data_IF_621366588520
#
_entry.id   IF_621366588520
#
_cell.length_a   1.000
_cell.length_b   1.000
_cell.length_c   1.000
_cell.angle_alpha   90.00
_cell.angle_beta   90.00
_cell.angle_gamma   90.00
#
_symmetry.space_group_name_H-M   'P 1'
#
loop_
_entity.id
_entity.type
_entity.pdbx_description
1 polymer ?
#
# COMPACT_ATOMS: atom_id res chain seq x y z
N UNK A 1 -6.79 12.16 2.34
CA UNK A 1 -7.80 11.89 3.74
C UNK A 1 -8.34 13.27 3.92
N UNK A 2 -7.90 14.92 3.46
CA UNK A 2 -8.81 15.57 3.91
C UNK A 2 -10.24 15.75 3.17
N UNK A 3 -10.46 14.83 1.91
CA UNK A 3 -11.74 15.14 1.64
C UNK A 3 -13.01 13.82 1.89
N UNK A 4 -12.12 12.89 2.76
CA UNK A 4 -13.03 11.37 3.42
C UNK A 4 -13.76 12.34 4.95
N UNK A 5 -12.81 12.59 5.34
CA UNK A 5 -12.96 13.85 6.99
C UNK A 5 -13.95 15.12 6.82
N UNK A 6 -13.85 15.70 5.07
CA UNK A 6 -15.03 16.22 4.80
C UNK A 6 -16.52 15.88 4.67
N UNK A 7 -16.10 14.72 3.77
CA UNK A 7 -17.37 14.12 3.72
C UNK A 7 -17.62 13.55 4.87
N UNK A 8 -17.16 12.87 5.51
CA UNK A 8 -17.95 12.73 7.08
C UNK A 8 -18.28 13.79 7.90
N UNK A 9 -18.07 14.67 8.10
CA UNK A 9 -18.25 15.73 8.12
C UNK A 9 -19.84 16.64 8.00
N UNK A 10 -19.73 16.36 6.61
CA UNK A 10 -20.75 16.85 5.65
C UNK A 10 -21.90 15.74 6.00
N UNK A 11 -22.07 14.58 6.23
CA UNK A 11 -22.36 13.59 5.69
C UNK A 11 -22.85 12.81 4.31
N UNK A 12 -22.30 13.31 3.25
CA UNK A 12 -22.30 13.27 2.12
C UNK A 12 -21.11 13.28 1.05
N UNK A 13 -21.20 12.92 0.11
CA UNK A 13 -20.23 13.35 -1.06
C UNK A 13 -19.19 14.83 -1.14
N UNK A 14 -17.81 14.17 -0.85
CA UNK A 14 -17.00 15.00 -1.22
C UNK A 14 -15.80 14.39 -2.55
N UNK A 15 -15.51 15.22 -3.14
CA UNK A 15 -14.78 14.36 -4.31
C UNK A 15 -15.33 13.16 -4.69
N UNK A 16 -14.73 12.44 -4.36
CA UNK A 16 -15.47 10.79 -4.94
C UNK A 16 -15.48 9.93 -3.55
N UNK A 17 -15.42 10.45 -2.32
CA UNK A 17 -15.70 10.02 -1.13
C UNK A 17 -17.01 10.45 -0.90
N UNK A 18 -17.83 9.52 -0.79
CA UNK A 18 -19.10 9.57 0.65
C UNK A 18 -19.19 8.54 2.41
N UNK A 19 -19.81 9.59 2.70
CA UNK A 19 -19.27 9.37 3.91
C UNK A 19 -21.00 9.53 5.04
N UNK A 20 -21.47 8.60 5.44
CA UNK A 20 -22.77 7.98 6.32
C UNK A 20 -22.25 8.20 7.42
N UNK A 21 -22.18 8.43 8.51
CA UNK A 21 -22.19 8.44 9.76
C UNK A 21 -23.44 7.99 10.70
N UNK A 22 -23.99 7.44 11.48
CA UNK A 22 -25.04 7.48 12.43
C UNK A 22 -25.32 9.01 13.11
N UNK A 23 -26.45 9.42 13.31
CA UNK A 23 -26.67 10.62 14.24
C UNK A 23 -26.03 10.97 15.63
N UNK A 24 -25.87 8.96 15.92
CA UNK A 24 -25.23 8.96 17.67
C UNK A 24 -23.71 8.82 17.37
N UNK A 25 -22.85 8.88 16.23
CA UNK A 25 -21.55 8.75 15.89
C UNK A 25 -21.02 9.51 14.86
N UNK A 26 -21.62 11.09 14.86
CA UNK A 26 -21.37 12.29 14.05
C UNK A 26 -19.52 12.80 14.43
N UNK A 27 -19.24 12.59 15.22
CA UNK A 27 -18.07 13.10 15.91
C UNK A 27 -16.96 12.46 15.75
N UNK A 28 -15.97 12.83 14.86
CA UNK A 28 -14.85 12.94 14.23
C UNK A 28 -13.13 13.16 15.39
N UNK A 29 -12.65 12.08 15.22
CA UNK A 29 -11.48 12.01 16.00
C UNK A 29 -10.63 11.93 15.07
N UNK A 30 -9.61 13.22 15.02
CA UNK A 30 -8.32 13.22 13.90
C UNK A 30 -7.20 12.99 14.31
N UNK A 31 -6.34 12.39 14.50
CA UNK A 31 -4.51 11.91 14.82
C UNK A 31 -3.52 11.89 14.34
N UNK A 32 -2.92 13.27 14.68
CA UNK A 32 -1.80 13.38 13.72
C UNK A 32 -0.21 13.16 13.99
N UNK A 33 0.35 12.58 14.06
CA UNK A 33 1.77 11.62 15.23
C UNK A 33 3.11 12.51 14.10
N UNK A 34 2.76 13.03 12.62
CA UNK A 34 3.96 13.28 12.17
C UNK A 34 4.48 15.20 11.95
N UNK A 35 3.31 15.54 11.91
CA UNK A 35 3.08 17.35 11.60
C UNK A 35 3.73 18.13 12.85
N UNK A 36 3.93 19.73 12.56
CA UNK A 36 3.57 20.36 13.48
C UNK A 36 2.50 21.13 13.61
N UNK A 37 1.87 21.69 14.70
CA UNK A 37 0.85 22.29 14.95
C UNK A 37 0.58 23.20 13.68
N UNK A 38 1.31 24.03 13.01
CA UNK A 38 1.14 24.70 11.94
C UNK A 38 0.73 24.36 10.33
N UNK A 39 1.62 23.15 10.54
CA UNK A 39 0.90 22.31 9.15
C UNK A 39 -0.76 21.45 9.60
N UNK A 40 -0.72 20.92 10.78
CA UNK A 40 -1.99 20.21 11.33
C UNK A 40 -2.87 21.64 11.22
N UNK A 41 -2.81 22.78 11.46
CA UNK A 41 -4.05 23.92 11.43
C UNK A 41 -4.37 24.13 9.77
N UNK A 42 -3.30 24.34 8.67
CA UNK A 42 -3.84 23.78 7.40
C UNK A 42 -4.81 23.10 6.80
N UNK A 43 -4.36 21.87 7.34
CA UNK A 43 -5.25 20.52 6.92
C UNK A 43 -6.42 20.67 7.65
N UNK A 44 -6.31 20.85 9.07
CA UNK A 44 -8.03 21.70 9.94
C UNK A 44 -8.73 22.52 8.36
N UNK A 45 -8.52 23.54 8.45
CA UNK A 45 -8.49 24.43 7.45
C UNK A 45 -9.15 24.24 5.95
N UNK A 46 -8.28 23.16 5.27
CA UNK A 46 -8.70 22.10 4.19
C UNK A 46 -9.89 21.51 4.36
N UNK A 47 -9.94 20.75 5.61
CA UNK A 47 -11.19 19.95 5.77
C UNK A 47 -12.33 20.93 5.78
N UNK A 48 -12.25 21.39 6.93
CA UNK A 48 -13.57 23.06 6.83
C UNK A 48 -14.47 23.24 5.51
N UNK A 49 -13.41 23.77 4.72
CA UNK A 49 -13.46 24.37 3.29
C UNK A 49 -14.02 23.38 2.78
N UNK A 50 -13.37 22.20 2.50
CA UNK A 50 -14.23 20.89 1.47
C UNK A 50 -15.53 20.60 2.19
N UNK A 51 -16.05 20.59 2.91
CA UNK A 51 -16.86 20.73 3.94
C UNK A 51 -17.91 21.65 3.82
N UNK A 52 -17.58 22.98 3.25
CA UNK A 52 -18.45 24.34 3.53
C UNK A 52 -18.71 24.66 4.66
N UNK A 53 -17.81 24.14 5.59
CA UNK A 53 -17.94 25.27 6.77
C UNK A 53 -16.94 25.81 7.42
N UNK A 54 -17.30 26.76 8.24
CA UNK A 54 -16.47 28.02 8.62
C UNK A 54 -15.13 27.20 9.24
N UNK A 55 -14.23 27.82 8.74
CA UNK A 55 -12.70 27.84 9.23
C UNK A 55 -12.43 28.92 10.80
N UNK A 56 -13.35 29.79 11.22
CA UNK A 56 -12.84 30.59 12.19
C UNK A 56 -13.34 30.38 13.58
N UNK A 57 -14.21 29.61 13.78
CA UNK A 57 -14.77 28.60 14.80
C UNK A 57 -14.67 27.49 14.83
N UNK A 58 -14.33 26.78 16.45
CA UNK A 58 -14.43 25.56 17.07
C UNK A 58 -15.88 24.49 16.41
N UNK A 59 -15.76 23.51 16.65
CA UNK A 59 -16.69 22.66 16.01
C UNK A 59 -16.98 21.28 17.22
N UNK A 60 -18.12 21.30 18.16
CA UNK A 60 -17.77 20.11 18.80
C UNK A 60 -18.04 18.42 18.01
N UNK A 61 -18.01 18.50 16.99
CA UNK A 61 -18.41 17.32 16.17
C UNK A 61 -16.80 16.99 15.51
N UNK A 62 -16.04 17.90 15.66
CA UNK A 62 -14.93 17.49 14.82
C UNK A 62 -13.00 17.89 16.06
N UNK A 63 -12.78 16.88 16.37
CA UNK A 63 -11.50 16.73 17.36
C UNK A 63 -10.12 16.62 16.69
N UNK A 64 -9.36 17.53 16.39
CA UNK A 64 -8.03 17.14 16.09
C UNK A 64 -6.84 17.53 17.19
N UNK A 65 -6.20 16.46 17.18
CA UNK A 65 -5.21 16.20 17.98
C UNK A 65 -3.41 15.87 17.53
N UNK A 66 -2.61 16.64 17.93
CA UNK A 66 -1.37 16.07 17.50
C UNK A 66 -0.52 16.22 18.63
N UNK A 67 0.19 14.46 18.47
CA UNK A 67 1.10 13.47 19.07
C UNK A 67 2.35 13.55 18.64
N UNK A 68 2.85 14.34 17.83
CA UNK A 68 4.15 14.21 17.54
C UNK A 68 5.31 14.12 18.54
N UNK A 69 5.28 14.59 19.66
CA UNK A 69 5.66 14.68 20.89
C UNK A 69 5.66 13.65 21.64
N UNK A 70 4.95 12.65 21.43
CA UNK A 70 4.37 11.68 22.42
C UNK A 70 5.19 10.11 21.82
N UNK A 71 5.56 9.73 23.06
CA UNK A 71 6.19 8.30 22.64
C UNK A 71 4.80 7.04 21.97
N UNK A 72 5.15 6.04 21.19
CA UNK A 72 4.42 5.52 20.72
C UNK A 72 3.38 5.11 21.68
N UNK A 73 3.85 4.53 23.34
CA UNK A 73 3.13 3.72 24.12
C UNK A 73 2.12 4.91 24.83
N UNK A 74 2.18 6.05 24.85
CA UNK A 74 1.65 7.39 25.44
C UNK A 74 0.98 7.66 24.18
N UNK A 75 1.40 7.62 22.72
CA UNK A 75 0.11 8.19 22.07
C UNK A 75 -0.98 7.19 21.86
N UNK A 76 -1.20 6.06 21.98
CA UNK A 76 -1.99 4.72 21.99
C UNK A 76 -2.54 4.99 23.16
N UNK A 77 -1.88 5.25 24.38
CA UNK A 77 -3.03 5.81 25.93
C UNK A 77 -3.70 6.66 25.37
N UNK A 78 -3.11 7.86 25.07
CA UNK A 78 -4.39 8.91 24.61
C UNK A 78 -5.78 8.61 23.80
N UNK A 79 -5.10 8.10 22.40
CA UNK A 79 -6.07 7.81 21.73
C UNK A 79 -7.09 7.11 22.43
N UNK A 80 -6.79 5.80 23.23
CA UNK A 80 -7.82 5.13 24.08
C UNK A 80 -8.57 5.88 24.71
N UNK A 81 -7.61 6.51 25.84
CA UNK A 81 -8.70 7.67 26.49
C UNK A 81 -9.36 8.37 25.91
N UNK A 82 -9.30 8.95 24.87
CA UNK A 82 -10.25 9.77 24.20
C UNK A 82 -11.84 8.95 23.79
N UNK A 83 -11.06 7.85 22.99
CA UNK A 83 -12.87 6.94 22.95
C UNK A 83 -12.96 6.74 23.66
N UNK A 84 -12.62 6.20 24.93
CA UNK A 84 -13.63 5.87 26.15
C UNK A 84 -14.55 7.31 26.77
N UNK A 85 -13.74 8.41 26.49
CA UNK A 85 -14.42 9.42 27.14
C UNK A 85 -16.04 10.15 26.05
N UNK A 86 -15.18 9.93 24.64
CA UNK A 86 -16.25 10.64 23.65
C UNK A 86 -16.75 8.95 22.63
N UNK A 87 -18.13 8.49 23.33
CA UNK A 87 -18.46 7.47 22.88
C UNK A 87 -19.74 7.81 21.68
N UNK A 88 -19.54 9.30 20.85
CA UNK A 88 -20.05 9.56 19.97
C UNK A 88 -18.92 10.00 18.80
N UNK A 89 -18.05 8.92 18.65
CA UNK A 89 -16.90 9.10 17.74
C UNK A 89 -17.35 8.22 17.03
N UNK A 90 -17.36 8.22 15.52
CA UNK A 90 -18.08 7.22 14.14
C UNK A 90 -16.51 7.20 13.38
N UNK A 91 -15.56 7.89 13.12
CA UNK A 91 -14.52 7.92 12.75
C UNK A 91 -13.43 8.65 12.91
N UNK A 92 -12.24 7.74 12.99
CA UNK A 92 -11.29 8.01 13.84
C UNK A 92 -10.02 8.05 12.86
N UNK A 93 -9.51 9.10 12.35
CA UNK A 93 -8.15 9.24 11.83
C UNK A 93 -6.83 9.01 12.17
N UNK A 94 -5.96 8.24 12.27
CA UNK A 94 -4.60 8.03 12.27
C UNK A 94 -3.47 8.21 11.53
N UNK A 95 -3.02 9.69 11.22
CA UNK A 95 -2.27 10.03 10.49
C UNK A 95 -0.77 9.69 11.42
N UNK A 96 -0.67 8.75 10.24
CA UNK A 96 0.58 8.32 10.83
C UNK A 96 0.97 6.57 11.48
N UNK A 97 0.25 5.95 11.22
CA UNK A 97 0.22 4.51 11.89
C UNK A 97 1.61 3.83 12.46
N UNK A 98 2.41 4.08 11.70
CA UNK A 98 3.98 3.85 12.20
C UNK A 98 4.43 4.02 13.52
N UNK A 99 3.93 5.07 13.59
CA UNK A 99 4.19 6.06 14.84
C UNK A 99 3.44 5.73 15.92
N UNK A 100 2.57 5.00 15.66
CA UNK A 100 2.26 4.27 17.24
C UNK A 100 3.45 2.74 17.23
N UNK A 101 4.50 2.47 16.91
CA UNK A 101 4.86 1.60 17.09
C UNK A 101 6.31 1.76 17.16
N UNK A 102 7.66 1.09 17.59
CA UNK A 102 8.91 1.63 17.99
C UNK A 102 9.19 1.05 16.78
N UNK A 103 9.58 -0.89 16.58
CA UNK A 103 10.20 -1.03 15.46
C UNK A 103 8.69 -1.30 14.10
N UNK A 104 8.85 -1.22 13.03
CA UNK A 104 7.59 -0.82 11.75
C UNK A 104 7.94 -2.70 11.21
N UNK A 105 8.86 -3.32 11.58
CA UNK A 105 9.65 -4.46 11.06
C UNK A 105 9.33 -5.90 12.28
N UNK A 106 8.91 -5.05 13.48
CA UNK A 106 8.66 -5.99 14.46
C UNK A 106 7.12 -7.01 14.24
N UNK A 107 6.95 -8.23 14.03
CA UNK A 107 6.10 -8.80 13.85
C UNK A 107 5.36 -9.32 15.06
N UNK A 108 5.56 -8.80 16.10
CA UNK A 108 4.78 -9.00 17.15
C UNK A 108 4.11 -7.59 17.61
N UNK A 109 4.84 -6.03 17.63
CA UNK A 109 3.87 -5.10 17.64
C UNK A 109 3.38 -4.73 16.71
N UNK A 110 3.51 -5.36 15.02
CA UNK A 110 2.78 -5.34 14.09
C UNK A 110 1.28 -5.98 14.59
N UNK A 111 1.46 -6.97 14.87
CA UNK A 111 0.41 -8.39 15.52
C UNK A 111 -0.84 -7.13 16.46
N UNK A 112 -0.03 -6.81 17.52
CA UNK A 112 -0.63 -6.53 18.58
C UNK A 112 -1.17 -4.91 18.38
N UNK A 113 -0.60 -4.00 17.28
CA UNK A 113 -1.23 -3.19 17.13
C UNK A 113 -2.23 -3.09 16.50
N UNK A 114 -2.52 -4.36 15.40
CA UNK A 114 -3.45 -4.24 14.69
C UNK A 114 -4.76 -5.45 15.68
N UNK A 115 -4.40 -5.87 16.10
CA UNK A 115 -5.68 -6.18 17.38
C UNK A 115 -5.74 -5.63 18.27
N UNK A 116 -5.28 -4.16 18.17
CA UNK A 116 -5.92 -2.94 18.91
C UNK A 116 -6.59 -2.64 18.53
N UNK A 117 -6.35 -1.74 17.26
CA UNK A 117 -7.46 -1.37 16.02
C UNK A 117 -8.15 -2.09 16.01
N UNK A 118 -8.47 -3.68 15.76
CA UNK A 118 -9.44 -4.52 16.12
C UNK A 118 -10.49 -4.30 17.28
N UNK A 119 -9.90 -4.17 18.36
CA UNK A 119 -10.55 -4.31 19.06
C UNK A 119 -10.97 -2.69 19.28
N UNK A 120 -10.79 -1.62 18.81
CA UNK A 120 -11.36 -0.62 19.26
C UNK A 120 -12.62 -0.17 18.10
N UNK A 121 -11.96 -0.53 16.48
CA UNK A 121 -13.18 -0.35 15.63
C UNK A 121 -14.15 -1.15 15.94
N UNK A 122 -14.49 -2.38 16.60
CA UNK A 122 -15.11 -3.53 17.30
C UNK A 122 -16.27 -2.64 18.21
N UNK A 123 -15.59 -2.28 19.54
CA UNK A 123 -15.54 -1.91 20.71
C UNK A 123 -16.14 -1.02 20.86
N UNK A 124 -15.89 0.15 19.87
CA UNK A 124 -16.34 1.72 19.71
C UNK A 124 -17.34 1.87 18.59
N UNK A 125 -17.65 1.15 17.58
CA UNK A 125 -18.67 1.08 16.67
C UNK A 125 -17.89 1.91 15.80
N UNK A 126 -16.70 2.30 15.54
CA UNK A 126 -16.44 3.06 14.46
C UNK A 126 -15.40 2.63 13.61
N UNK A 127 -15.16 3.68 12.38
CA UNK A 127 -14.82 3.46 11.26
C UNK A 127 -13.39 3.85 11.45
N UNK A 128 -12.06 3.31 11.29
CA UNK A 128 -10.77 3.43 11.25
C UNK A 128 -10.19 3.77 10.20
N UNK A 129 -9.37 4.76 9.92
CA UNK A 129 -8.47 5.12 8.54
C UNK A 129 -7.44 5.76 9.35
N UNK A 130 -6.28 5.27 8.31
CA UNK A 130 -4.69 5.59 8.72
C UNK A 130 -4.10 5.62 7.43
N UNK A 131 -2.92 6.54 7.79
CA UNK A 131 -2.49 6.49 6.77
C UNK A 131 -0.69 5.71 7.21
N UNK A 132 -0.26 5.26 6.09
CA UNK A 132 1.49 4.01 5.82
C UNK A 132 2.25 4.89 4.61
N UNK A 133 2.79 5.32 4.83
CA UNK A 133 3.83 5.79 3.76
C UNK A 133 4.36 4.73 3.09
N UNK A 134 4.40 4.43 1.74
CA UNK A 134 5.17 3.61 0.87
C UNK A 134 6.70 3.60 0.85
N UNK A 135 7.24 2.64 0.99
CA UNK A 135 9.08 2.81 0.85
C UNK A 135 8.93 3.65 -0.48
N UNK A 136 10.73 3.87 -0.08
CA UNK A 136 11.18 4.55 -0.95
C UNK A 136 11.72 3.92 -2.17
N UNK A 137 11.22 3.45 -3.46
CA UNK A 137 11.74 3.24 -4.28
C UNK A 137 10.71 1.78 -4.85
N UNK A 138 9.96 1.23 -3.65
CA UNK A 138 8.59 0.48 -4.36
C UNK A 138 7.34 1.14 -4.08
N UNK A 139 6.45 -0.12 -5.07
CA UNK A 139 5.20 0.57 -4.03
C UNK A 139 4.63 -0.44 -3.44
N UNK A 140 5.60 -0.99 -2.41
CA UNK A 140 4.89 -1.82 -1.31
C UNK A 140 4.99 -1.67 -0.03
N UNK A 141 4.03 -1.65 0.91
CA UNK A 141 3.06 -1.38 1.77
C UNK A 141 4.88 -1.51 3.30
N UNK A 142 4.80 -0.29 3.84
CA UNK A 142 6.22 0.08 4.08
C UNK A 142 6.38 -1.18 5.82
N UNK A 143 7.20 -2.35 5.81
CA UNK A 143 7.16 -2.82 7.53
C UNK A 143 6.40 -4.24 7.58
N UNK A 144 6.35 -5.14 8.93
CA UNK A 144 5.44 -5.93 8.81
C UNK A 144 4.08 -5.48 9.39
N UNK A 145 3.84 -4.21 9.68
CA UNK A 145 2.56 -3.31 9.97
C UNK A 145 1.81 -3.46 8.29
N UNK A 146 2.70 -3.32 7.38
CA UNK A 146 1.78 -2.45 6.34
C UNK A 146 1.40 -4.42 5.46
N UNK A 147 2.01 -5.34 5.74
CA UNK A 147 1.57 -6.73 5.08
C UNK A 147 0.10 -6.92 6.56
N UNK A 148 0.48 -6.65 7.60
CA UNK A 148 -0.63 -6.70 8.51
C UNK A 148 -1.36 -6.08 8.17
N UNK A 149 -1.66 -5.05 7.37
CA UNK A 149 -2.72 -3.56 7.66
C UNK A 149 -3.42 -4.41 5.95
N UNK A 150 -2.53 -4.93 4.88
CA UNK A 150 -3.23 -5.11 3.98
C UNK A 150 -4.31 -6.39 4.09
N UNK A 151 -3.59 -7.46 4.90
CA UNK A 151 -4.49 -8.75 5.38
C UNK A 151 -6.24 -8.33 6.10
N UNK A 152 -5.33 -7.19 6.65
CA UNK A 152 -6.90 -7.59 7.76
C UNK A 152 -7.83 -5.60 7.24
N UNK A 153 -6.89 -4.65 6.71
CA UNK A 153 -8.22 -4.04 6.44
C UNK A 153 -9.01 -4.26 5.58
N UNK A 154 -10.16 -3.88 4.99
CA UNK A 154 -11.51 -3.86 4.33
C UNK A 154 -11.52 -3.55 3.12
N UNK A 155 -10.78 -2.12 3.43
CA UNK A 155 -10.24 -1.05 2.03
C UNK A 155 -8.54 -0.44 2.10
N UNK A 156 -7.61 -0.95 0.83
CA UNK A 156 -6.16 -0.59 1.18
C UNK A 156 -6.40 0.71 -0.56
N UNK A 157 -6.03 1.65 -0.05
CA UNK A 157 -6.03 3.00 -1.42
C UNK A 157 -4.43 2.89 -1.19
N UNK A 158 -4.22 2.62 -3.10
CA UNK A 158 -2.78 3.43 -3.23
C UNK A 158 -3.05 4.66 -3.23
N UNK A 159 -1.92 5.41 -3.18
CA UNK A 159 -1.87 7.15 -4.06
C UNK A 159 -0.54 7.31 -4.47
N UNK A 160 -0.43 7.48 -5.57
CA UNK A 160 1.09 7.97 -6.06
C UNK A 160 0.72 9.02 -7.03
N UNK A 161 2.09 9.78 -7.18
CA UNK A 161 2.17 10.45 -8.54
C UNK A 161 2.36 10.32 -9.67
N UNK A 162 1.30 10.94 -10.39
CA UNK A 162 1.17 10.41 -12.03
C UNK A 162 2.63 10.71 -12.76
N UNK A 163 2.98 9.94 -13.40
CA UNK A 163 4.27 9.63 -14.45
C UNK A 163 4.47 10.96 -15.64
N UNK A 164 3.29 11.17 -15.76
CA UNK A 164 2.79 12.36 -17.00
C UNK A 164 2.34 13.69 -16.39
N UNK A 165 2.64 14.21 -15.31
CA UNK A 165 2.07 15.17 -14.03
C UNK A 165 2.39 15.04 -12.84
N UNK A 166 3.54 15.59 -12.79
CA UNK A 166 3.81 15.38 -10.81
C UNK A 166 2.81 16.32 -9.79
N UNK A 167 2.48 17.25 -10.68
CA UNK A 167 1.14 18.23 -9.82
C UNK A 167 -0.14 17.11 -9.64
N UNK A 168 -0.41 15.93 -10.20
CA UNK A 168 -1.87 14.46 -10.73
C UNK A 168 -1.16 13.83 -9.70
N UNK A 169 -2.25 13.30 -8.66
CA UNK A 169 -2.31 12.43 -7.87
C UNK A 169 -2.86 11.37 -8.18
N UNK A 170 -2.86 9.62 -8.64
CA UNK A 170 -3.68 8.73 -8.63
C UNK A 170 -4.19 8.44 -7.40
N UNK A 171 -5.21 7.80 -7.77
CA UNK A 171 -6.19 6.71 -6.46
C UNK A 171 -6.11 5.29 -6.91
N UNK A 172 -6.12 4.29 -6.42
CA UNK A 172 -6.39 2.95 -7.15
C UNK A 172 -6.21 2.36 -5.72
N UNK A 173 -7.72 1.59 -5.80
CA UNK A 173 -7.63 0.54 -4.78
C UNK A 173 -6.77 -0.40 -4.99
N UNK A 174 -5.65 -1.06 -4.10
CA UNK A 174 -5.16 -1.89 -3.90
C UNK A 174 -5.71 -3.58 -3.22
N UNK A 175 -6.90 -2.84 -2.77
CA UNK A 175 -7.60 -4.52 -2.18
C UNK A 175 -8.75 -3.72 -1.27
N UNK A 176 -9.86 -4.04 -2.30
CA UNK A 176 -11.05 -4.13 -1.32
C UNK A 176 -11.80 -5.00 -1.02
N UNK A 177 -12.28 -5.67 -0.30
CA UNK A 177 -13.35 -6.71 0.17
C UNK A 177 -14.78 -6.53 -0.38
N UNK A 178 -15.37 -5.52 -0.54
CA UNK A 178 -16.97 -5.50 -1.07
C UNK A 178 -16.78 -4.13 -2.36
N UNK A 179 -17.44 -4.16 -2.96
CA UNK A 179 -17.77 -3.25 -4.45
C UNK A 179 -16.30 -2.03 -4.69
N UNK A 180 -15.09 -2.92 -5.47
CA UNK A 180 -14.79 -1.99 -6.08
C UNK A 180 -14.99 -0.98 -7.22
N UNK A 181 -14.03 0.22 -6.98
CA UNK A 181 -14.41 1.75 -7.60
C UNK A 181 -13.49 2.07 -8.71
N UNK A 182 -14.14 2.54 -9.78
CA UNK A 182 -12.45 3.03 -11.04
C UNK A 182 -12.01 4.05 -10.41
N UNK A 183 -10.62 4.09 -10.77
CA UNK A 183 -9.51 4.83 -9.97
C UNK A 183 -9.95 6.06 -10.87
N UNK A 184 -9.42 7.03 -9.85
CA UNK A 184 -9.51 8.63 -9.87
C UNK A 184 -8.33 9.33 -9.88
N UNK A 185 -8.26 10.17 -10.56
CA UNK A 185 -7.01 11.36 -10.05
C UNK A 185 -7.84 12.97 -9.77
N UNK A 186 -6.37 13.62 -8.71
CA UNK A 186 -6.85 14.69 -8.03
C UNK A 186 -5.56 15.70 -8.64
N UNK A 187 -5.81 16.77 -8.24
CA UNK A 187 -4.49 17.60 -8.17
C UNK A 187 -5.02 18.51 -7.23
N UNK A 188 -3.90 19.54 -6.74
CA UNK A 188 -4.31 20.57 -5.98
C UNK A 188 -4.10 21.57 -6.57
N UNK A 189 -5.42 22.62 -6.33
CA UNK A 189 -5.61 23.69 -7.04
C UNK A 189 -4.78 25.20 -6.46
N UNK A 190 -4.73 26.47 -7.14
CA UNK A 190 -4.50 27.46 -6.50
C UNK A 190 -4.60 28.29 -5.33
N UNK A 191 -6.21 27.21 -4.73
CA UNK A 191 -6.56 27.73 -3.74
C UNK A 191 -6.45 26.62 -2.13
N UNK A 192 -5.15 25.99 -2.63
CA UNK A 192 -4.57 24.38 -1.50
C UNK A 192 -5.66 23.28 -1.91
N UNK A 193 -6.45 23.17 -2.48
CA UNK A 193 -7.88 22.55 -2.55
C UNK A 193 -7.49 21.00 -3.46
N UNK A 194 -7.93 20.11 -2.91
CA UNK A 194 -7.85 18.95 -4.13
C UNK A 194 -8.67 19.08 -5.03
N UNK A 195 -9.01 18.76 -6.01
CA UNK A 195 -9.80 18.83 -7.28
C UNK A 195 -10.06 17.35 -7.98
N UNK A 196 -10.64 16.82 -8.42
CA UNK A 196 -11.07 16.39 -9.47
C UNK A 196 -10.47 16.35 -10.79
N UNK A 197 -9.31 15.55 -11.32
CA UNK A 197 -9.20 15.54 -12.78
C UNK A 197 -10.15 14.94 -13.64
N UNK A 198 -11.36 15.06 -14.45
CA UNK A 198 -11.85 14.89 -15.17
C UNK A 198 -10.88 14.45 -16.32
N UNK A 199 -11.71 13.23 -16.87
CA UNK A 199 -11.12 12.51 -18.43
C UNK A 199 -9.26 11.59 -18.25
N UNK A 200 -9.18 12.20 -17.14
CA UNK A 200 -7.75 11.76 -16.63
C UNK A 200 -7.55 10.15 -17.07
N UNK A 201 -6.50 10.06 -18.39
CA UNK A 201 -6.45 8.69 -18.86
C UNK A 201 -5.36 8.02 -17.98
N UNK A 202 -5.36 7.43 -17.23
CA UNK A 202 -4.66 6.66 -16.22
C UNK A 202 -3.81 5.73 -17.56
N UNK A 203 -2.68 5.78 -17.58
CA UNK A 203 -2.12 4.94 -18.35
C UNK A 203 -1.88 3.69 -17.44
N UNK A 204 -2.70 2.59 -18.60
CA UNK A 204 -2.11 1.05 -18.04
C UNK A 204 -1.22 1.04 -17.70
N UNK A 205 -1.24 0.12 -15.83
CA UNK A 205 0.35 -0.07 -14.93
C UNK A 205 0.87 -0.72 -16.76
N UNK A 206 2.04 -0.12 -16.97
CA UNK A 206 2.92 -0.96 -17.84
C UNK A 206 2.97 -2.26 -17.49
N UNK A 207 2.15 -3.14 -17.73
CA UNK A 207 1.57 -4.55 -17.48
C UNK A 207 3.00 -4.97 -16.88
N UNK A 208 2.65 -5.19 -15.59
CA UNK A 208 3.95 -5.69 -14.57
C UNK A 208 4.44 -6.48 -15.57
N UNK A 209 5.79 -6.42 -15.62
CA UNK A 209 6.46 -7.13 -16.80
C UNK A 209 6.85 -8.21 -15.82
N UNK A 210 5.62 -9.06 -14.88
CA UNK A 210 5.07 -10.49 -15.36
C UNK A 210 5.26 -10.77 -16.93
N UNK A 211 6.38 -10.60 -16.69
CA UNK A 211 7.23 -11.51 -18.63
C UNK A 211 6.75 -12.57 -18.00
N UNK A 212 6.26 -12.66 -19.10
CA UNK A 212 5.47 -14.11 -18.83
C UNK A 212 6.34 -15.23 -19.32
N UNK A 213 6.74 -16.13 -18.37
CA UNK A 213 7.48 -17.43 -18.27
C UNK A 213 7.35 -17.97 -19.60
N UNK A 214 5.98 -17.63 -20.60
CA UNK A 214 5.32 -18.49 -21.52
C UNK A 214 6.17 -17.56 -22.76
N UNK A 215 6.87 -16.03 -22.92
CA UNK A 215 7.05 -15.64 -23.81
C UNK A 215 8.32 -16.40 -24.86
N UNK A 216 8.63 -17.37 -24.03
CA UNK A 216 9.96 -18.08 -24.66
C UNK A 216 9.31 -19.43 -25.11
N UNK A 217 9.40 -20.10 -26.51
CA UNK A 217 8.85 -21.31 -26.75
C UNK A 217 9.83 -22.20 -26.00
N UNK A 218 9.03 -23.79 -26.33
CA UNK A 218 9.95 -25.02 -25.59
C UNK A 218 11.10 -25.12 -26.41
N UNK A 219 11.36 -24.61 -27.59
CA UNK A 219 12.71 -24.95 -28.51
C UNK A 219 13.38 -23.66 -27.82
N UNK A 220 13.51 -22.61 -27.43
CA UNK A 220 13.98 -21.34 -27.17
C UNK A 220 14.40 -21.88 -25.25
N UNK A 221 13.46 -21.97 -24.56
CA UNK A 221 13.89 -22.60 -22.84
C UNK A 221 14.97 -23.92 -23.49
N UNK A 222 14.91 -24.93 -24.38
CA UNK A 222 15.82 -26.01 -24.91
C UNK A 222 17.41 -25.46 -24.44
N UNK A 223 17.32 -24.73 -26.21
CA UNK A 223 18.54 -23.90 -26.58
C UNK A 223 19.30 -23.36 -25.38
N UNK A 224 18.69 -22.38 -24.37
CA UNK A 224 18.95 -21.63 -23.69
C UNK A 224 19.90 -22.60 -22.24
N UNK A 225 19.48 -23.25 -21.64
CA UNK A 225 19.32 -24.40 -21.21
C UNK A 225 20.32 -25.60 -21.56
N UNK A 226 20.69 -26.14 -22.92
CA UNK A 226 21.77 -26.59 -23.40
C UNK A 226 23.03 -25.73 -23.25
N UNK A 227 22.65 -24.46 -23.69
CA UNK A 227 23.87 -23.29 -23.62
C UNK A 227 24.28 -23.06 -22.60
N UNK A 228 23.63 -22.72 -21.52
CA UNK A 228 23.55 -22.83 -19.74
C UNK A 228 24.46 -23.59 -19.01
N UNK A 229 23.53 -25.32 -19.09
CA UNK A 229 23.92 -26.01 -17.87
C UNK A 229 24.26 -27.66 -19.06
N UNK A 230 24.10 -27.52 -20.00
CA UNK A 230 25.01 -28.71 -21.05
C UNK A 230 24.39 -29.94 -20.52
N UNK A 231 25.02 -30.90 -19.88
CA UNK A 231 25.23 -32.40 -19.29
C UNK A 231 25.56 -32.23 -18.00
N UNK A 232 25.50 -31.34 -17.19
CA UNK A 232 26.74 -30.55 -16.18
C UNK A 232 25.52 -30.33 -14.79
N UNK A 233 25.21 -30.56 -13.62
CA UNK A 233 25.09 -30.65 -12.52
C UNK A 233 25.72 -28.91 -12.02
N UNK A 234 24.81 -28.19 -12.12
CA UNK A 234 25.27 -26.14 -12.02
C UNK A 234 25.52 -27.00 -10.46
N UNK A 235 26.72 -26.49 -9.15
CA UNK A 235 26.45 -26.83 -8.29
C UNK A 235 26.43 -25.20 -7.75
N UNK A 236 25.58 -24.88 -6.22
CA UNK A 236 25.54 -23.37 -5.70
C UNK A 236 24.88 -22.42 -6.43
N UNK A 237 23.89 -22.31 -5.51
CA UNK A 237 22.53 -20.63 -6.40
C UNK A 237 23.20 -19.84 -6.86
N UNK A 238 24.43 -19.17 -6.72
CA UNK A 238 24.90 -18.10 -7.41
C UNK A 238 25.17 -18.24 -8.66
N UNK A 239 26.15 -19.29 -8.79
CA UNK A 239 26.48 -20.12 -9.99
C UNK A 239 25.15 -21.00 -11.34
N UNK A 240 24.29 -21.23 -10.53
CA UNK A 240 22.64 -21.83 -11.50
C UNK A 240 22.26 -20.18 -11.74
N UNK A 241 22.41 -19.22 -10.91
CA UNK A 241 22.00 -17.96 -11.93
C UNK A 241 22.58 -17.16 -12.40
N UNK A 242 24.10 -17.71 -12.92
CA UNK A 242 25.16 -17.23 -13.88
C UNK A 242 24.73 -17.85 -15.17
N UNK A 243 24.86 -19.39 -14.88
CA UNK A 243 24.47 -20.50 -16.01
C UNK A 243 23.22 -19.84 -16.78
N UNK A 244 22.21 -19.76 -16.10
CA UNK A 244 21.32 -19.07 -16.69
C UNK A 244 21.05 -17.77 -17.20
N UNK A 245 22.01 -16.92 -16.43
CA UNK A 245 22.29 -15.57 -17.34
C UNK A 245 23.13 -15.46 -19.14
N UNK A 246 24.04 -16.71 -18.76
CA UNK A 246 25.06 -16.73 -19.98
C UNK A 246 23.88 -17.77 -21.04
N UNK A 247 23.33 -19.18 -20.73
CA UNK A 247 22.60 -19.28 -21.89
C UNK A 247 21.09 -18.98 -22.32
N UNK A 248 20.80 -18.01 -21.78
CA UNK A 248 19.50 -17.39 -22.05
C UNK A 248 20.02 -15.75 -23.11
N UNK A 249 21.49 -15.50 -22.33
CA UNK A 249 21.55 -14.23 -23.20
C UNK A 249 22.40 -14.74 -24.75
N UNK A 250 22.54 -16.20 -24.85
CA UNK A 250 22.94 -16.66 -26.14
C UNK A 250 22.06 -16.88 -26.89
N UNK A 251 20.79 -16.92 -26.77
CA UNK A 251 19.15 -16.78 -27.63
C UNK A 251 18.66 -15.00 -27.70
N UNK A 252 19.59 -14.52 -27.38
CA UNK A 252 19.31 -12.67 -27.11
C UNK A 252 18.56 -12.63 -25.95
N UNK A 253 18.39 -13.08 -24.86
CA UNK A 253 17.55 -13.04 -23.74
C UNK A 253 18.41 -12.60 -22.48
N UNK A 254 18.50 -11.44 -22.62
CA UNK A 254 19.49 -10.86 -21.64
C UNK A 254 18.68 -9.96 -20.71
N UNK A 255 18.21 -10.73 -18.94
CA UNK A 255 17.78 -10.30 -18.55
C UNK A 255 18.99 -10.23 -17.00
N UNK A 256 18.37 -8.68 -16.10
CA UNK A 256 18.94 -8.63 -14.38
C UNK A 256 18.87 -9.83 -13.31
N UNK A 257 19.21 -10.11 -12.11
CA UNK A 257 19.15 -11.05 -11.15
C UNK A 257 17.87 -11.22 -11.19
N UNK A 258 16.89 -10.21 -10.74
CA UNK A 258 15.39 -10.55 -10.02
C UNK A 258 14.97 -11.45 -11.04
N UNK A 259 14.82 -11.22 -12.38
CA UNK A 259 14.13 -11.88 -13.40
C UNK A 259 14.82 -13.79 -13.46
N UNK A 260 16.02 -13.59 -13.26
CA UNK A 260 16.51 -14.69 -13.57
C UNK A 260 16.09 -15.79 -12.31
N UNK A 261 16.10 -15.20 -10.69
CA UNK A 261 15.40 -15.82 -9.73
C UNK A 261 14.02 -16.22 -10.11
N UNK A 262 13.00 -15.39 -10.71
CA UNK A 262 11.88 -16.25 -10.72
C UNK A 262 11.82 -17.23 -12.30
N UNK A 263 12.86 -16.95 -13.00
CA UNK A 263 12.76 -17.82 -14.36
C UNK A 263 13.05 -19.24 -13.69
N UNK A 264 14.37 -19.30 -12.51
CA UNK A 264 14.66 -20.50 -12.25
C UNK A 264 13.38 -21.05 -11.12
N UNK A 265 12.41 -20.33 -10.89
CA UNK A 265 11.34 -20.89 -10.34
C UNK A 265 10.27 -21.68 -11.22
N UNK A 266 10.25 -21.13 -12.09
CA UNK A 266 9.46 -21.41 -13.20
C UNK A 266 9.77 -22.46 -14.00
N UNK A 267 11.49 -22.42 -14.36
CA UNK A 267 12.06 -24.02 -15.21
C UNK A 267 11.86 -25.25 -14.09
N UNK A 268 11.85 -24.80 -12.77
CA UNK A 268 11.78 -25.88 -11.69
C UNK A 268 10.74 -26.54 -11.84
N UNK A 269 9.55 -25.71 -11.53
CA UNK A 269 8.15 -26.24 -11.59
C UNK A 269 7.59 -26.61 -12.64
N UNK A 270 8.17 -26.43 -14.39
CA UNK A 270 8.28 -27.03 -15.52
C UNK A 270 9.35 -28.51 -15.72
N UNK A 271 9.71 -28.92 -14.27
CA UNK A 271 11.07 -29.54 -14.59
C UNK A 271 11.94 -29.63 -15.92
N UNK A 272 11.89 -28.56 -15.76
CA UNK A 272 13.30 -28.63 -17.78
C UNK A 272 14.47 -28.42 -16.64
N UNK A 273 14.27 -28.03 -15.56
CA UNK A 273 15.51 -28.15 -14.79
C UNK A 273 15.08 -29.24 -13.60
N UNK A 274 15.96 -30.18 -12.83
CA UNK A 274 15.81 -30.61 -11.73
C UNK A 274 16.62 -30.84 -10.54
N UNK A 275 16.74 -30.64 -9.32
CA UNK A 275 17.63 -30.28 -8.29
C UNK A 275 18.07 -31.55 -7.94
N UNK A 276 19.40 -31.86 -7.72
CA UNK A 276 20.53 -33.09 -7.79
C UNK A 276 21.44 -32.35 -6.87
N UNK A 277 20.98 -32.83 -5.46
CA UNK A 277 21.86 -32.51 -4.19
C UNK A 277 21.50 -30.81 -3.53
N UNK A 278 22.88 -30.27 -4.16
CA UNK A 278 23.31 -29.08 -3.89
C UNK A 278 23.12 -28.28 -5.39
N UNK A 279 22.85 -28.36 -6.32
CA UNK A 279 22.76 -27.95 -7.61
C UNK A 279 21.77 -28.50 -8.29
N UNK A 280 21.52 -27.73 -9.46
CA UNK A 280 20.59 -27.71 -10.61
C UNK A 280 21.08 -28.81 -12.30
N UNK A 281 20.38 -29.71 -12.84
CA UNK A 281 20.34 -30.45 -14.04
C UNK A 281 19.59 -29.99 -14.67
N UNK A 282 19.70 -29.78 -16.43
CA UNK A 282 19.12 -29.72 -17.25
C UNK A 282 18.26 -31.39 -17.52
N UNK A 283 17.04 -31.62 -17.48
CA UNK A 283 15.95 -32.43 -17.90
C UNK A 283 15.73 -32.09 -19.28
N UNK A 284 16.38 -32.68 -20.22
CA UNK A 284 15.82 -32.76 -21.71
C UNK A 284 14.62 -33.84 -22.17
N UNK A 285 14.56 -34.28 -20.71
CA UNK A 285 12.90 -34.84 -20.83
C UNK A 285 11.50 -33.87 -20.46
N UNK A 286 11.81 -33.02 -20.77
CA UNK A 286 10.42 -32.22 -20.05
C UNK A 286 9.55 -31.91 -20.88
N UNK A 287 8.19 -31.52 -20.68
CA UNK A 287 7.09 -31.26 -21.48
C UNK A 287 6.69 -29.82 -20.86
N UNK A 288 6.60 -28.54 -21.69
CA UNK A 288 6.12 -27.12 -21.83
C UNK A 288 4.80 -27.21 -21.46
#
# INVERSE_FOLDING_TARGET
ISAIVAAALKNDEVLKYSAYLPPNKRKILYVDTEQSKYHCHKVMERILRLAGLPTDKDRDDFVFIVLREQTPDKRKQIIGYMLENMPDVGLLIIDGIRDLMYDINSPSESTDLINLLMRWSSGYNLHIHTVLHLNKGDDNTRGHIGTELNNKAETVLQITKSQQDGNISEVKAMHIRDREFDPFAFRINDNALPEIVDDYVFQQPKQDRNFSLTELTEQQHREALENGFGKQVVQGYSNVIAALKQGYASIGYERGRNVLVSLNKFLVNKRMIVKEGKGYRYNPDFHY
#
